data_IF_426927514217
#
_entry.id   IF_426927514217
#
_cell.length_a   1.000
_cell.length_b   1.000
_cell.length_c   1.000
_cell.angle_alpha   90.00
_cell.angle_beta   90.00
_cell.angle_gamma   90.00
#
_symmetry.space_group_name_H-M   'P 1'
#
loop_
_entity.id
_entity.type
_entity.pdbx_description
1 polymer ?
#
# COMPACT_ATOMS: atom_id res chain seq x y z
N UNK A 1 -73.95 7.80 9.13
CA UNK A 1 -72.74 6.99 7.87
C UNK A 1 -71.95 7.47 8.25
N UNK A 2 -70.88 6.26 8.04
CA UNK A 2 -69.94 5.84 9.16
C UNK A 2 -68.86 5.56 7.38
N UNK A 3 -67.74 6.52 7.55
CA UNK A 3 -66.54 6.95 6.60
C UNK A 3 -65.74 5.41 6.81
N UNK A 4 -65.48 4.52 6.83
CA UNK A 4 -64.34 3.46 6.63
C UNK A 4 -62.88 4.19 6.17
N UNK A 5 -62.10 4.39 6.90
CA UNK A 5 -60.60 4.90 6.66
C UNK A 5 -60.02 3.61 6.49
N UNK A 6 -60.18 3.00 5.01
CA UNK A 6 -59.37 1.83 4.68
C UNK A 6 -57.28 2.51 4.64
N UNK A 7 -57.01 1.53 5.77
CA UNK A 7 -55.38 2.15 6.05
C UNK A 7 -54.64 0.99 5.12
N UNK A 8 -54.08 1.38 4.05
CA UNK A 8 -53.36 0.17 2.95
C UNK A 8 -52.03 0.60 3.52
N UNK A 9 -50.90 -0.68 3.92
CA UNK A 9 -50.12 -1.02 4.37
C UNK A 9 -49.88 -1.97 3.44
N UNK A 10 -48.57 -1.29 2.66
CA UNK A 10 -48.01 -1.52 1.80
C UNK A 10 -45.92 -1.88 2.43
N UNK A 11 -46.60 -3.31 2.33
CA UNK A 11 -45.31 -4.29 2.77
C UNK A 11 -44.56 -3.94 1.75
N UNK A 12 -43.62 -3.13 2.00
CA UNK A 12 -42.29 -3.08 0.69
C UNK A 12 -41.15 -3.75 1.30
N UNK A 13 -41.48 -5.12 0.75
CA UNK A 13 -40.60 -6.54 0.78
C UNK A 13 -39.50 -6.15 0.25
N UNK A 14 -38.59 -4.86 0.90
CA UNK A 14 -37.10 -5.00 -0.19
C UNK A 14 -35.96 -5.86 -0.15
N UNK A 15 -36.04 -6.62 -1.30
CA UNK A 15 -35.15 -8.11 -1.24
C UNK A 15 -34.17 -7.30 -2.00
N UNK A 16 -33.22 -6.81 -0.47
CA UNK A 16 -31.76 -6.61 -0.56
C UNK A 16 -31.10 -8.11 -0.66
N UNK A 17 -30.79 -8.35 -1.95
CA UNK A 17 -29.49 -9.65 -2.34
C UNK A 17 -28.28 -8.65 -1.86
N UNK A 18 -28.27 -7.85 -1.03
CA UNK A 18 -27.04 -6.75 -0.59
C UNK A 18 -26.46 -7.09 0.00
N UNK A 19 -25.03 -7.82 0.07
CA UNK A 19 -24.42 -8.14 1.70
C UNK A 19 -24.25 -6.73 1.76
N UNK A 20 -24.72 -6.84 3.12
CA UNK A 20 -24.22 -5.74 3.84
C UNK A 20 -22.47 -5.69 4.39
N UNK A 21 -21.92 -4.99 3.75
CA UNK A 21 -20.55 -4.53 3.77
C UNK A 21 -20.38 -4.17 5.91
N UNK A 22 -20.21 -5.44 6.20
CA UNK A 22 -19.85 -4.56 7.84
C UNK A 22 -18.56 -4.14 7.80
N UNK A 23 -19.12 -2.76 8.10
CA UNK A 23 -18.01 -1.84 8.62
C UNK A 23 -17.30 -2.25 9.84
N UNK A 24 -16.29 -2.92 9.56
CA UNK A 24 -15.27 -3.42 10.61
C UNK A 24 -15.01 -2.24 11.52
N UNK A 25 -15.41 -1.93 12.67
CA UNK A 25 -14.69 -1.32 13.86
C UNK A 25 -13.60 -1.30 13.78
N UNK A 26 -12.35 -0.43 13.67
CA UNK A 26 -11.29 -0.23 13.87
C UNK A 26 -10.77 -0.21 15.49
N UNK A 27 -11.60 -0.07 16.30
CA UNK A 27 -11.18 0.14 17.52
C UNK A 27 -11.64 -1.19 18.64
N UNK A 28 -10.04 -1.35 19.16
CA UNK A 28 -10.23 -2.76 19.83
C UNK A 28 -8.91 -3.75 18.96
N UNK A 29 -8.80 -5.32 19.76
CA UNK A 29 -7.57 -6.02 19.33
C UNK A 29 -8.68 -6.66 18.23
N UNK A 30 -7.99 -6.85 17.34
CA UNK A 30 -8.73 -8.15 16.12
C UNK A 30 -7.50 -8.82 15.67
N UNK A 31 -7.96 -9.72 15.01
CA UNK A 31 -7.35 -10.93 14.84
C UNK A 31 -7.21 -10.91 13.02
N UNK A 32 -6.09 -10.69 12.66
CA UNK A 32 -6.04 -10.86 10.81
C UNK A 32 -5.22 -11.74 10.52
N UNK A 33 -5.51 -12.77 9.15
CA UNK A 33 -5.02 -13.84 8.92
C UNK A 33 -5.26 -13.65 7.33
N UNK A 34 -4.67 -14.69 7.10
CA UNK A 34 -4.09 -15.15 5.63
C UNK A 34 -4.74 -16.75 5.59
N UNK A 35 -5.23 -17.18 4.41
CA UNK A 35 -5.63 -18.68 4.04
C UNK A 35 -7.16 -18.36 2.98
N UNK A 36 -6.89 -19.85 2.32
CA UNK A 36 -8.33 -20.39 1.48
C UNK A 36 -8.14 -18.75 0.41
N UNK A 37 -7.40 -18.59 -0.21
CA UNK A 37 -7.25 -17.44 -1.01
C UNK A 37 -7.98 -16.01 -0.87
N UNK A 38 -8.04 -16.06 0.38
CA UNK A 38 -8.69 -14.60 0.97
C UNK A 38 -7.90 -14.26 2.31
N UNK A 39 -8.77 -12.94 2.61
CA UNK A 39 -8.33 -12.62 4.40
C UNK A 39 -9.43 -12.38 5.07
N UNK A 40 -8.75 -12.34 6.24
CA UNK A 40 -9.91 -12.99 7.42
C UNK A 40 -9.99 -11.75 8.46
N UNK A 41 -10.91 -11.12 8.58
CA UNK A 41 -10.78 -10.36 9.87
C UNK A 41 -11.75 -11.01 10.57
N UNK A 42 -11.30 -11.30 12.40
CA UNK A 42 -12.01 -11.76 13.16
C UNK A 42 -13.01 -12.88 12.61
N UNK A 43 -12.35 -13.98 12.20
CA UNK A 43 -12.55 -14.79 11.63
C UNK A 43 -14.04 -15.24 10.40
N UNK A 44 -13.93 -13.61 10.03
CA UNK A 44 -14.97 -13.03 8.54
C UNK A 44 -14.09 -12.75 7.39
N UNK A 45 -14.65 -13.62 6.62
CA UNK A 45 -13.73 -12.82 4.95
C UNK A 45 -14.01 -11.66 5.07
N UNK A 46 -12.79 -10.95 4.73
CA UNK A 46 -12.51 -9.55 4.69
C UNK A 46 -12.13 -9.31 3.53
N UNK A 47 -12.75 -8.13 2.33
CA UNK A 47 -12.25 -7.87 1.30
C UNK A 47 -11.19 -6.62 1.49
N UNK A 48 -10.07 -6.59 1.31
CA UNK A 48 -9.40 -4.93 1.57
C UNK A 48 -9.78 -4.58 0.20
N UNK A 49 -10.71 -2.80 0.20
CA UNK A 49 -10.72 -1.98 -0.57
C UNK A 49 -9.80 -0.93 -0.31
N UNK A 50 -8.87 -0.70 -0.88
CA UNK A 50 -7.80 -0.02 0.35
C UNK A 50 -7.42 1.29 -1.56
N UNK A 51 -7.01 2.42 -0.51
CA UNK A 51 -6.85 3.80 -1.26
C UNK A 51 -5.03 4.13 -0.72
N UNK A 52 -4.11 4.51 -1.66
CA UNK A 52 -2.76 4.79 -1.35
C UNK A 52 -2.65 6.02 -1.15
N UNK A 53 -2.04 6.76 0.02
CA UNK A 53 -1.81 8.28 0.25
C UNK A 53 -0.05 8.17 0.69
N UNK A 54 0.63 9.23 0.12
CA UNK A 54 1.98 9.23 0.99
C UNK A 54 1.34 10.41 1.90
N UNK A 55 2.21 10.17 3.52
CA UNK A 55 2.09 11.32 4.37
C UNK A 55 3.37 12.07 3.86
N UNK A 56 4.01 11.61 3.61
CA UNK A 56 5.59 12.54 2.98
C UNK A 56 4.96 13.57 1.84
N UNK A 57 4.21 13.10 1.46
CA UNK A 57 3.48 13.77 -0.12
C UNK A 57 2.34 15.15 0.42
N UNK A 58 1.59 15.23 1.69
CA UNK A 58 0.38 16.04 2.25
C UNK A 58 0.62 16.15 3.04
N UNK A 59 0.78 17.98 3.42
CA UNK A 59 0.79 18.48 4.81
C UNK A 59 -0.42 18.05 5.60
N UNK A 60 0.61 17.68 7.16
CA UNK A 60 -0.32 16.64 8.34
C UNK A 60 -1.24 17.47 8.79
N UNK A 61 -1.80 18.65 8.41
CA UNK A 61 -3.23 19.02 8.46
C UNK A 61 -4.44 18.94 7.90
N UNK A 62 -3.66 18.11 6.39
CA UNK A 62 -4.44 17.05 5.48
C UNK A 62 -4.90 16.01 5.30
N UNK A 63 -4.34 15.35 6.68
CA UNK A 63 -4.21 14.06 6.59
C UNK A 63 -5.70 13.54 7.03
N UNK A 64 -6.71 13.96 7.67
CA UNK A 64 -7.81 13.61 7.95
C UNK A 64 -8.53 13.94 6.98
N UNK A 65 -8.58 14.88 6.38
CA UNK A 65 -9.49 15.20 5.29
C UNK A 65 -9.08 14.17 3.98
N UNK A 66 -8.00 13.96 3.42
CA UNK A 66 -7.65 12.65 2.78
C UNK A 66 -8.28 11.65 3.11
N UNK A 67 -7.87 10.64 4.60
CA UNK A 67 -8.65 9.67 4.55
C UNK A 67 -10.09 9.78 4.37
N UNK A 68 -10.77 10.50 5.46
CA UNK A 68 -12.47 10.92 4.77
C UNK A 68 -12.64 11.02 3.70
N UNK A 69 -12.10 11.27 2.46
CA UNK A 69 -12.16 11.05 0.92
C UNK A 69 -12.59 10.08 0.83
N UNK A 70 -11.35 8.97 1.37
CA UNK A 70 -11.21 7.82 0.83
C UNK A 70 -12.04 6.71 1.75
N UNK A 71 -12.58 7.07 2.43
CA UNK A 71 -13.72 6.85 3.04
C UNK A 71 -14.92 6.81 2.67
N UNK A 72 -15.16 7.89 2.13
CA UNK A 72 -16.48 8.34 1.48
C UNK A 72 -16.24 7.48 -0.18
N UNK A 73 -15.33 7.30 -0.85
CA UNK A 73 -15.30 6.24 -2.03
C UNK A 73 -15.66 4.71 -1.79
N UNK A 74 -15.80 4.46 -0.17
CA UNK A 74 -16.33 3.32 -0.42
C UNK A 74 -15.23 2.54 0.14
N UNK A 75 -13.83 3.17 0.59
CA UNK A 75 -12.57 2.05 0.75
C UNK A 75 -12.72 2.11 2.55
N UNK A 76 -12.57 0.68 2.43
CA UNK A 76 -11.91 0.33 4.27
C UNK A 76 -10.53 0.06 4.88
N UNK A 77 -9.89 0.40 4.05
CA UNK A 77 -8.46 0.43 4.46
C UNK A 77 -7.59 1.70 3.52
N UNK A 78 -6.18 2.43 4.30
CA UNK A 78 -5.55 3.15 3.49
C UNK A 78 -4.25 2.09 3.59
N UNK A 79 -3.46 2.50 2.49
CA UNK A 79 -2.04 2.18 2.34
C UNK A 79 -1.25 3.23 1.85
N UNK A 80 -0.08 3.01 2.38
CA UNK A 80 1.21 4.20 2.97
C UNK A 80 2.30 3.53 2.48
N UNK A 81 3.15 4.03 1.76
CA UNK A 81 4.77 4.22 1.84
C UNK A 81 5.22 4.55 2.86
N UNK A 82 6.59 4.63 3.42
CA UNK A 82 7.24 4.90 4.42
C UNK A 82 8.83 5.23 3.64
N UNK A 83 9.01 6.64 2.94
CA UNK A 83 10.05 6.89 2.73
C UNK A 83 11.32 7.13 3.34
N UNK A 84 12.53 5.77 3.88
CA UNK A 84 13.17 5.59 4.50
C UNK A 84 14.45 7.25 4.78
N UNK A 85 14.13 7.15 3.48
CA UNK A 85 15.49 9.05 3.13
C UNK A 85 14.75 10.11 3.76
N UNK A 86 13.21 10.27 3.72
CA UNK A 86 12.74 11.24 4.54
C UNK A 86 12.68 11.60 5.78
N UNK A 87 12.97 9.80 6.65
CA UNK A 87 13.17 9.89 7.92
C UNK A 87 14.23 9.77 8.46
N UNK A 88 15.46 9.11 7.75
CA UNK A 88 17.01 9.24 8.54
C UNK A 88 17.66 10.22 7.50
N UNK A 89 18.00 11.36 8.04
CA UNK A 89 18.63 12.52 6.87
C UNK A 89 19.89 11.96 7.04
N UNK A 90 20.83 11.55 7.93
CA UNK A 90 21.93 11.02 8.39
C UNK A 90 22.04 9.51 8.99
N UNK A 91 22.93 9.20 8.76
CA UNK A 91 23.19 7.50 9.35
C UNK A 91 22.70 7.70 10.82
N UNK A 92 22.22 6.98 11.51
CA UNK A 92 21.22 6.92 13.04
C UNK A 92 20.06 7.94 13.02
N UNK A 93 20.21 8.84 12.41
CA UNK A 93 19.33 9.89 12.75
C UNK A 93 18.24 10.39 12.33
N UNK A 94 17.29 9.82 12.94
CA UNK A 94 15.63 9.03 12.69
C UNK A 94 15.01 10.47 13.29
N UNK A 95 13.89 10.91 12.34
CA UNK A 95 12.67 11.95 12.81
C UNK A 95 11.74 11.13 11.96
N UNK A 96 10.49 10.35 13.31
CA UNK A 96 9.58 10.04 13.17
C UNK A 96 8.59 11.03 13.88
N UNK A 97 8.92 12.06 14.32
CA UNK A 97 7.97 13.28 14.73
C UNK A 97 7.28 14.50 14.70
N UNK A 98 7.77 14.94 13.22
CA UNK A 98 8.14 16.97 13.41
C UNK A 98 7.05 16.80 12.13
N UNK A 99 5.98 17.42 11.90
CA UNK A 99 5.47 17.87 11.23
C UNK A 99 4.74 16.59 10.11
N UNK A 100 5.34 16.57 8.80
CA UNK A 100 4.72 15.14 7.62
C UNK A 100 5.75 14.15 7.99
N UNK A 101 6.79 14.03 9.02
CA UNK A 101 7.27 13.50 9.39
C UNK A 101 6.40 12.60 10.62
N UNK A 102 5.43 12.67 11.50
CA UNK A 102 4.99 12.16 12.51
C UNK A 102 4.17 10.66 12.02
N UNK A 103 4.83 9.92 12.41
CA UNK A 103 3.95 8.46 11.47
C UNK A 103 3.31 8.29 12.51
N UNK A 104 3.60 8.62 13.50
CA UNK A 104 2.41 8.45 15.03
C UNK A 104 1.13 9.00 15.00
N UNK A 105 0.96 10.17 14.59
CA UNK A 105 0.19 11.08 14.21
C UNK A 105 -0.76 10.80 13.29
N UNK A 106 -0.22 10.09 11.78
CA UNK A 106 -0.78 9.79 10.40
C UNK A 106 -1.29 8.43 10.90
N UNK A 107 -1.02 7.57 11.67
CA UNK A 107 -1.24 6.72 11.98
C UNK A 107 -2.58 6.54 12.79
N UNK A 108 -2.47 7.20 13.88
CA UNK A 108 -3.38 7.50 14.87
C UNK A 108 -4.80 8.15 13.59
N UNK A 109 -4.51 8.81 13.48
CA UNK A 109 -5.47 9.79 11.58
C UNK A 109 -6.48 8.62 10.93
N UNK A 110 -5.38 7.44 10.57
CA UNK A 110 -6.32 6.42 9.70
C UNK A 110 -7.18 5.60 11.12
N UNK A 111 -6.69 5.41 12.38
CA UNK A 111 -7.76 4.90 13.13
C UNK A 111 -8.86 5.36 13.39
N UNK A 112 -8.36 6.93 13.74
CA UNK A 112 -9.83 8.02 14.41
C UNK A 112 -10.87 8.02 13.26
N UNK A 113 -10.38 7.78 11.85
CA UNK A 113 -11.65 7.56 11.23
C UNK A 113 -11.72 6.62 10.49
N UNK A 114 -12.02 5.16 11.23
CA UNK A 114 -12.14 3.98 11.40
C UNK A 114 -11.79 3.15 10.18
N UNK A 115 -10.62 3.16 9.67
CA UNK A 115 -9.79 2.89 9.03
C UNK A 115 -8.59 1.57 8.86
N UNK A 116 -8.69 0.52 8.57
CA UNK A 116 -7.51 0.03 8.14
C UNK A 116 -5.88 0.25 7.56
N UNK A 117 -4.82 -0.07 7.99
CA UNK A 117 -3.60 0.41 7.52
C UNK A 117 -2.93 -0.68 6.59
N UNK A 118 -2.37 -1.12 5.19
CA UNK A 118 -1.36 -1.49 4.66
C UNK A 118 -0.31 -0.89 4.76
N UNK A 119 0.76 -0.65 5.79
CA UNK A 119 2.13 -0.73 6.13
C UNK A 119 3.18 -0.90 4.86
N UNK A 120 3.91 0.13 4.31
CA UNK A 120 4.60 -0.38 3.38
C UNK A 120 5.86 0.16 3.64
N UNK A 121 6.73 -0.09 4.65
CA UNK A 121 7.82 0.47 4.78
C UNK A 121 9.49 0.40 4.56
N UNK A 122 9.30 -0.60 2.69
CA UNK A 122 10.86 -0.74 1.88
C UNK A 122 11.11 -2.04 2.26
N UNK A 123 12.92 -1.73 2.44
CA UNK A 123 13.02 -0.69 2.53
C UNK A 123 13.70 0.87 0.84
N UNK A 124 13.14 -0.07 -0.14
CA UNK A 124 13.09 0.38 -1.35
C UNK A 124 11.19 0.23 -1.16
N UNK A 125 11.25 1.71 -1.94
CA UNK A 125 9.67 1.73 -2.26
C UNK A 125 9.36 1.98 -3.77
N UNK A 126 10.38 2.67 -4.80
CA UNK A 126 10.26 2.88 -5.99
C UNK A 126 9.00 4.92 -5.93
N UNK A 127 8.20 4.70 -5.94
CA UNK A 127 6.96 5.62 -5.62
C UNK A 127 7.46 6.95 -6.53
N UNK A 128 8.14 6.67 -7.40
CA UNK A 128 8.67 8.26 -8.05
C UNK A 128 9.15 9.50 -7.06
N UNK A 129 9.57 8.50 -6.02
CA UNK A 129 10.74 9.74 -5.48
C UNK A 129 12.07 9.63 -5.23
N UNK A 130 12.70 10.51 -4.50
CA UNK A 130 14.41 10.66 -4.86
C UNK A 130 14.84 8.96 -4.35
N UNK A 131 15.69 8.57 -5.00
CA UNK A 131 16.18 7.47 -4.88
C UNK A 131 15.31 5.99 -4.43
N UNK A 132 14.01 6.11 -4.93
CA UNK A 132 13.34 5.33 -4.16
C UNK A 132 12.77 4.73 -2.95
N UNK A 133 13.01 6.08 -1.98
CA UNK A 133 13.18 5.83 -0.57
C UNK A 133 14.57 5.73 -0.03
N UNK A 134 15.45 4.94 -0.85
CA UNK A 134 16.56 4.75 -0.26
C UNK A 134 17.86 6.35 0.09
N UNK A 135 18.29 6.36 1.61
CA UNK A 135 19.28 7.26 2.08
C UNK A 135 20.13 7.62 1.00
N UNK A 136 20.32 9.09 0.45
CA UNK A 136 21.56 9.37 -0.32
C UNK A 136 23.13 8.84 0.35
N UNK A 137 23.02 8.75 1.37
CA UNK A 137 24.52 8.39 2.10
C UNK A 137 24.57 7.43 1.85
N UNK A 138 24.26 6.16 1.09
CA UNK A 138 24.19 5.26 0.76
C UNK A 138 25.45 4.84 -0.31
N UNK A 139 25.42 6.03 -1.19
CA UNK A 139 26.05 6.62 -2.38
C UNK A 139 27.63 6.70 -2.29
N UNK A 140 27.81 7.71 -0.91
CA UNK A 140 28.69 7.67 -0.80
C UNK A 140 29.69 6.33 -0.55
N UNK A 141 29.38 5.71 -0.36
CA UNK A 141 30.14 4.01 0.08
C UNK A 141 30.44 3.52 -1.07
N UNK A 142 31.84 3.69 -1.51
CA UNK A 142 32.43 3.00 -3.03
C UNK A 142 31.42 1.54 -3.15
N UNK A 143 31.42 1.39 -4.24
CA UNK A 143 31.16 0.00 -4.73
C UNK A 143 29.95 -0.91 -4.25
N UNK A 144 29.47 -0.38 -2.81
CA UNK A 144 27.59 -0.72 -2.52
C UNK A 144 26.64 -1.33 -3.00
N UNK A 145 26.88 -2.23 -3.37
CA UNK A 145 24.95 -2.92 -3.89
C UNK A 145 24.06 -2.81 -2.80
N UNK A 146 23.19 -2.10 -3.61
CA UNK A 146 21.81 -1.81 -2.79
C UNK A 146 20.58 -3.27 -3.31
N UNK A 147 19.94 -3.48 -2.63
CA UNK A 147 18.66 -4.75 -2.71
C UNK A 147 19.11 -6.00 -2.80
N UNK A 148 20.32 -6.51 -1.89
CA UNK A 148 20.70 -7.37 -1.73
C UNK A 148 21.75 -7.85 -0.67
N UNK A 149 22.51 -8.65 -0.24
CA UNK A 149 23.71 -9.05 0.60
C UNK A 149 24.62 -8.46 1.23
N UNK A 150 24.63 -7.46 0.69
CA UNK A 150 25.91 -6.67 0.88
C UNK A 150 26.06 -6.07 2.28
N UNK A 151 27.10 -6.64 3.11
CA UNK A 151 26.69 -6.50 4.41
C UNK A 151 26.77 -4.90 5.02
N UNK A 152 27.67 -4.31 4.18
CA UNK A 152 27.20 -2.91 4.38
C UNK A 152 25.78 -2.59 3.99
N UNK A 153 25.15 -2.61 3.27
CA UNK A 153 23.36 -2.26 3.23
C UNK A 153 22.49 -2.68 3.86
N UNK A 154 22.88 -4.07 4.42
CA UNK A 154 22.13 -5.19 5.42
C UNK A 154 22.33 -4.22 6.78
N UNK A 155 23.16 -4.33 7.07
CA UNK A 155 23.70 -2.81 8.40
C UNK A 155 22.49 -1.45 8.45
N UNK A 156 22.75 -1.06 7.18
CA UNK A 156 22.11 0.15 7.44
C UNK A 156 20.19 -0.46 6.96
N UNK A 157 19.87 -1.29 6.50
CA UNK A 157 17.96 -1.53 6.93
C UNK A 157 18.19 -2.06 8.09
N UNK A 158 18.70 -2.72 8.57
CA UNK A 158 18.80 -3.21 9.84
C UNK A 158 18.76 -2.00 11.16
N UNK A 159 19.32 -1.44 10.69
CA UNK A 159 19.58 0.32 11.67
C UNK A 159 17.90 0.57 11.52
N UNK A 160 17.41 0.99 10.17
CA UNK A 160 16.08 1.45 10.07
C UNK A 160 15.41 0.53 10.21
N UNK A 161 14.82 -0.78 10.26
CA UNK A 161 14.28 -1.72 10.48
C UNK A 161 13.99 -1.58 12.09
N UNK A 162 15.03 -1.20 12.88
CA UNK A 162 15.02 -1.68 14.44
C UNK A 162 14.61 -0.10 15.16
N UNK A 163 15.21 0.99 14.18
CA UNK A 163 14.41 2.43 14.45
C UNK A 163 12.36 2.56 14.21
N UNK A 164 12.15 1.77 13.16
CA UNK A 164 11.00 2.01 12.88
C UNK A 164 9.74 1.31 12.98
N UNK A 165 10.37 -0.26 13.44
CA UNK A 165 9.58 -1.53 14.07
C UNK A 165 8.74 -1.23 15.16
N UNK A 166 9.60 -0.63 16.23
CA UNK A 166 8.45 -0.67 17.65
C UNK A 166 7.03 0.11 17.41
N UNK A 167 7.38 1.64 16.47
CA UNK A 167 6.08 1.99 15.63
C UNK A 167 5.42 0.96 14.89
N UNK A 168 5.60 0.02 14.38
CA UNK A 168 4.80 -0.43 13.63
C UNK A 168 4.57 -1.61 14.42
N UNK A 169 4.94 -1.79 15.44
CA UNK A 169 4.35 -2.73 16.40
C UNK A 169 3.50 -2.65 17.29
N UNK A 170 3.67 -1.06 17.57
CA UNK A 170 3.11 -0.76 18.51
C UNK A 170 1.17 -0.47 18.16
N UNK A 171 0.99 -0.48 16.79
CA UNK A 171 -0.02 0.01 16.40
C UNK A 171 -0.31 -1.20 15.12
N UNK A 172 -0.43 -2.48 15.48
CA UNK A 172 -0.94 -3.49 14.45
C UNK A 172 -2.31 -3.86 15.19
N UNK A 173 -2.68 -4.47 14.75
CA UNK A 173 -4.55 -4.67 14.64
C UNK A 173 -4.81 -5.63 15.90
N UNK A 174 -3.69 -6.60 16.23
CA UNK A 174 -3.84 -7.28 17.29
C UNK A 174 -2.93 -6.76 18.37
N UNK A 175 -2.79 -5.78 18.41
CA UNK A 175 -2.66 -4.79 19.84
C UNK A 175 -3.47 -3.34 19.79
N UNK A 176 -4.59 -3.33 19.02
CA UNK A 176 -5.48 -2.30 18.86
C UNK A 176 -4.96 -1.29 17.74
N UNK A 177 -4.59 -1.22 16.64
CA UNK A 177 -4.13 -0.25 16.04
C UNK A 177 -4.51 -0.52 14.84
N UNK A 178 -4.63 0.25 13.74
CA UNK A 178 -5.00 -0.12 12.14
C UNK A 178 -4.37 -1.00 11.42
N UNK A 179 -3.05 -1.22 11.71
CA UNK A 179 -1.97 -1.95 10.75
C UNK A 179 -2.47 -3.04 10.62
N UNK A 180 -3.19 -3.94 9.32
CA UNK A 180 -3.46 -4.78 9.29
C UNK A 180 -2.37 -6.41 8.17
N UNK A 181 -1.40 -5.75 7.70
CA UNK A 181 -0.47 -5.87 7.04
C UNK A 181 0.68 -5.20 6.73
N UNK A 182 2.01 -5.96 6.67
CA UNK A 182 3.57 -4.98 6.25
C UNK A 182 3.94 -5.60 5.13
N UNK A 183 4.17 -4.56 4.18
CA UNK A 183 5.27 -4.78 2.86
C UNK A 183 6.22 -5.88 3.19
N UNK A 184 6.82 -6.10 2.55
CA UNK A 184 8.49 -6.82 2.04
C UNK A 184 8.92 -6.50 1.07
N UNK A 185 9.48 -5.69 1.18
CA UNK A 185 10.25 -4.77 0.07
C UNK A 185 9.09 -4.53 -1.14
N UNK A 186 9.59 -4.49 -2.64
CA UNK A 186 8.85 -3.60 -3.40
C UNK A 186 9.52 -3.86 -4.83
N UNK A 187 8.39 -4.37 -5.49
CA UNK A 187 8.72 -5.01 -7.02
C UNK A 187 10.16 -5.79 -7.30
N UNK A 188 10.42 -6.58 -5.78
CA UNK A 188 12.09 -7.04 -5.99
C UNK A 188 11.67 -7.97 -7.43
N UNK A 189 10.91 -8.47 -7.98
CA UNK A 189 11.01 -9.57 -8.85
C UNK A 189 11.14 -8.73 -10.01
N UNK A 190 11.11 -7.58 -10.37
CA UNK A 190 11.49 -6.79 -11.47
C UNK A 190 12.94 -6.45 -11.47
N UNK A 191 13.30 -5.80 -9.56
CA UNK A 191 14.61 -5.72 -9.91
C UNK A 191 15.69 -6.78 -9.89
N UNK A 192 15.44 -7.72 -9.15
CA UNK A 192 16.66 -8.71 -9.09
C UNK A 192 15.86 -10.32 -8.52
N UNK A 193 16.98 -10.88 -8.25
CA UNK A 193 16.73 -12.42 -7.78
C UNK A 193 17.18 -13.23 -6.75
N UNK A 194 17.64 -12.42 -5.54
CA UNK A 194 18.51 -12.78 -4.86
C UNK A 194 17.57 -13.11 -3.54
N UNK A 195 16.94 -14.61 -3.53
CA UNK A 195 15.91 -15.56 -2.84
C UNK A 195 16.47 -15.14 -1.27
N UNK A 196 17.75 -15.13 -1.16
CA UNK A 196 18.24 -15.21 0.44
C UNK A 196 18.33 -13.99 1.00
N UNK A 197 18.36 -12.72 -0.13
CA UNK A 197 18.03 -11.50 0.22
C UNK A 197 16.50 -11.40 0.73
N UNK A 198 15.55 -11.22 0.19
CA UNK A 198 14.33 -11.67 0.29
C UNK A 198 13.43 -12.39 1.49
N UNK A 199 14.46 -13.37 1.75
CA UNK A 199 13.84 -14.13 2.98
C UNK A 199 14.44 -13.68 4.12
N UNK A 200 15.87 -12.90 3.71
CA UNK A 200 16.86 -12.00 5.30
C UNK A 200 16.11 -10.66 5.31
N UNK A 201 15.03 -10.07 4.91
CA UNK A 201 14.35 -8.96 5.06
C UNK A 201 12.91 -9.20 5.27
N UNK A 202 12.48 -10.20 5.17
CA UNK A 202 11.21 -10.88 5.77
C UNK A 202 11.70 -11.44 7.11
N UNK A 203 12.89 -11.85 7.69
CA UNK A 203 12.67 -12.35 8.79
C UNK A 203 13.30 -11.44 9.54
N UNK A 204 14.18 -10.14 9.08
CA UNK A 204 14.40 -9.18 9.90
C UNK A 204 12.93 -8.28 10.86
N UNK A 205 12.30 -8.27 9.65
CA UNK A 205 10.42 -7.97 10.15
C UNK A 205 10.08 -8.67 11.57
N UNK A 206 10.42 -9.82 11.24
CA UNK A 206 10.03 -10.61 12.37
C UNK A 206 10.64 -10.54 13.28
N UNK A 207 12.10 -10.85 13.17
CA UNK A 207 12.89 -10.30 14.09
C UNK A 207 12.58 -9.27 15.57
N UNK A 208 12.59 -8.16 14.40
CA UNK A 208 12.14 -6.57 15.20
C UNK A 208 10.76 -6.99 16.13
N UNK A 209 10.03 -7.82 15.86
CA UNK A 209 8.55 -8.60 16.69
C UNK A 209 7.67 -8.04 16.01
N UNK A 210 7.23 -7.61 14.87
CA UNK A 210 6.10 -7.42 13.86
C UNK A 210 5.33 -9.27 13.40
N UNK A 211 4.12 -8.59 13.92
CA UNK A 211 3.33 -10.08 14.65
C UNK A 211 2.84 -10.22 13.34
N UNK A 212 1.53 -9.28 12.88
CA UNK A 212 0.78 -9.33 11.24
C UNK A 212 1.44 -9.66 10.47
N UNK A 213 0.55 -10.63 9.55
CA UNK A 213 0.66 -10.98 8.10
C UNK A 213 1.59 -9.52 7.40
N UNK A 214 2.97 -10.55 6.75
CA UNK A 214 3.31 -9.69 5.29
C UNK A 214 2.95 -10.28 4.00
N UNK A 215 3.06 -9.04 3.11
CA UNK A 215 2.68 -9.18 1.91
C UNK A 215 4.04 -9.02 0.84
N UNK A 216 4.00 -9.41 -0.19
CA UNK A 216 5.16 -8.93 -1.20
C UNK A 216 4.00 -8.17 -2.55
N UNK A 217 4.50 -7.45 -3.41
CA UNK A 217 4.40 -6.81 -4.89
C UNK A 217 4.85 -7.24 -5.67
N UNK A 218 4.83 -7.29 -7.10
CA UNK A 218 5.18 -7.80 -7.70
C UNK A 218 4.80 -7.51 -8.70
N UNK A 219 4.93 -7.51 -10.64
CA UNK A 219 3.91 -7.93 -11.56
C UNK A 219 3.98 -9.37 -11.96
N UNK A 220 2.66 -9.56 -12.22
CA UNK A 220 2.04 -11.15 -12.36
C UNK A 220 2.96 -12.07 -13.84
N UNK A 221 4.13 -11.60 -14.20
CA UNK A 221 4.47 -12.64 -14.66
C UNK A 221 5.31 -13.74 -13.95
N UNK A 222 5.49 -14.73 -14.79
CA UNK A 222 6.16 -15.76 -13.86
C UNK A 222 7.79 -15.68 -12.97
N UNK A 223 8.21 -14.96 -13.85
CA UNK A 223 9.75 -14.65 -13.39
C UNK A 223 9.54 -13.55 -12.41
N UNK A 224 8.80 -12.79 -12.70
CA UNK A 224 8.50 -11.92 -11.23
C UNK A 224 8.29 -12.37 -10.28
N UNK A 225 7.60 -13.08 -9.75
CA UNK A 225 6.29 -13.82 -9.12
C UNK A 225 7.75 -14.99 -8.32
N UNK A 226 8.61 -15.69 -9.21
CA UNK A 226 9.40 -16.30 -8.76
C UNK A 226 10.74 -15.64 -8.17
N UNK A 227 10.70 -14.65 -8.17
CA UNK A 227 11.86 -13.90 -7.79
C UNK A 227 11.24 -13.27 -6.75
N UNK A 228 10.13 -12.32 -6.79
CA UNK A 228 9.91 -11.29 -5.49
C UNK A 228 8.67 -12.41 -4.99
N UNK A 229 8.15 -13.18 -4.74
CA UNK A 229 7.23 -13.63 -3.59
C UNK A 229 8.19 -14.41 -3.09
N UNK A 230 7.46 -14.63 -1.54
CA UNK A 230 8.25 -15.62 -0.03
C UNK A 230 6.69 -16.62 0.28
N UNK A 231 7.13 -17.80 0.47
CA UNK A 231 6.18 -18.51 1.25
C UNK A 231 5.53 -17.97 2.34
N UNK A 232 4.30 -18.59 2.65
CA UNK A 232 3.35 -17.91 3.65
C UNK A 232 3.03 -16.03 4.19
N UNK A 233 3.69 -15.52 2.92
CA UNK A 233 2.74 -14.52 2.76
C UNK A 233 2.11 -13.86 2.09
N UNK A 234 1.17 -12.88 2.36
CA UNK A 234 -0.08 -12.61 0.85
C UNK A 234 0.88 -12.09 -0.39
N UNK A 235 0.17 -12.41 -1.87
CA UNK A 235 1.12 -11.98 -3.56
C UNK A 235 -0.21 -10.70 -3.76
N UNK A 236 0.57 -9.32 -3.28
CA UNK A 236 0.34 -8.13 -4.41
C UNK A 236 0.81 -8.59 -5.54
N UNK A 237 0.06 -8.02 -6.95
CA UNK A 237 0.16 -7.50 -7.89
C UNK A 237 -0.19 -6.46 -8.30
N UNK A 238 1.09 -6.23 -8.93
CA UNK A 238 1.21 -4.70 -9.41
C UNK A 238 1.09 -4.43 -10.95
N UNK A 239 -0.02 -4.27 -11.93
CA UNK A 239 -1.21 -4.31 -11.21
C UNK A 239 -2.42 -5.92 -11.67
N UNK A 240 -2.66 -6.35 -11.25
CA UNK A 240 -4.04 -6.35 -11.66
C UNK A 240 -5.32 -7.11 -11.58
N UNK A 241 -6.40 -7.00 -12.75
CA UNK A 241 -7.78 -7.05 -12.45
C UNK A 241 -8.65 -7.85 -13.48
N UNK A 242 -7.68 -8.95 -13.99
CA UNK A 242 -8.20 -10.00 -14.42
C UNK A 242 -8.33 -11.37 -14.36
N UNK A 243 -9.05 -12.61 -14.20
CA UNK A 243 -8.86 -13.64 -14.19
C UNK A 243 -7.70 -14.74 -14.45
N UNK A 244 -6.83 -14.11 -15.52
CA UNK A 244 -5.53 -14.90 -15.71
C UNK A 244 -4.62 -14.09 -15.45
N UNK A 245 -4.18 -13.26 -14.65
CA UNK A 245 -3.65 -12.72 -13.46
C UNK A 245 -3.40 -13.17 -12.28
N UNK A 246 -4.62 -13.26 -12.03
CA UNK A 246 -4.94 -13.83 -10.52
C UNK A 246 -4.50 -15.71 -10.83
N UNK A 247 -4.80 -16.35 -11.76
CA UNK A 247 -4.73 -17.39 -11.87
C UNK A 247 -3.12 -17.65 -11.76
N UNK A 248 -2.21 -17.15 -12.95
CA UNK A 248 -0.89 -16.85 -12.71
C UNK A 248 -0.20 -17.19 -11.57
N UNK A 249 -0.56 -16.42 -10.04
CA UNK A 249 -0.33 -16.82 -9.14
C UNK A 249 -0.78 -18.21 -8.36
N UNK A 250 -1.55 -18.41 -8.60
CA UNK A 250 -2.44 -19.51 -7.93
C UNK A 250 -2.03 -20.98 -8.90
N UNK A 251 -1.34 -20.31 -9.97
CA UNK A 251 -0.58 -22.01 -10.92
C UNK A 251 0.77 -22.57 -9.55
N UNK A 252 1.48 -21.31 -9.17
CA UNK A 252 2.43 -21.32 -8.22
C UNK A 252 3.14 -21.42 -7.15
N UNK A 253 1.18 -20.93 -6.29
CA UNK A 253 0.90 -20.59 -4.65
C UNK A 253 -0.38 -21.12 -4.47
N UNK A 254 -0.88 -21.96 -4.78
CA UNK A 254 -2.73 -22.09 -4.71
C UNK A 254 -2.60 -22.16 -3.50
N UNK A 255 -2.31 -22.05 -2.14
CA UNK A 255 -3.27 -21.32 -1.21
C UNK A 255 -2.89 -20.05 -0.99
N UNK A 256 -2.28 -18.94 -1.55
CA UNK A 256 -1.68 -18.05 -1.18
C UNK A 256 -3.05 -17.11 -1.25
N UNK A 257 -3.39 -15.99 -0.36
CA UNK A 257 -4.20 -14.69 -0.47
C UNK A 257 -3.50 -13.73 -1.40
N UNK A 258 -4.37 -13.51 -2.26
CA UNK A 258 -3.85 -12.89 -3.96
C UNK A 258 -4.59 -12.00 -3.81
N UNK A 259 -4.12 -10.46 -4.19
CA UNK A 259 -4.85 -8.74 -4.13
C UNK A 259 -4.41 -8.11 -5.41
N UNK A 260 -5.10 -7.26 -5.71
CA UNK A 260 -4.08 -6.35 -6.35
C UNK A 260 -3.94 -5.07 -5.75
N UNK A 261 -2.09 -5.25 -5.68
CA UNK A 261 -1.67 -4.38 -4.51
C UNK A 261 -1.64 -2.83 -4.77
N UNK A 262 -1.46 -2.53 -6.62
CA UNK A 262 -1.36 -0.98 -6.95
C UNK A 262 -2.00 -1.58 -7.86
N UNK A 263 -3.47 -1.09 -8.25
CA UNK A 263 -3.90 -0.84 -8.93
C UNK A 263 -4.35 0.81 -9.42
N UNK A 264 -3.47 0.72 -10.84
CA UNK A 264 -3.33 2.67 -11.54
C UNK A 264 -4.30 3.37 -11.98
N UNK A 265 -5.02 4.30 -11.47
CA UNK A 265 -5.67 5.14 -11.72
C UNK A 265 -5.49 6.49 -12.74
N UNK A 266 -4.53 6.53 -12.53
CA UNK A 266 -3.78 7.41 -13.08
C UNK A 266 -1.97 7.17 -13.59
N UNK A 267 -1.26 8.12 -14.07
CA UNK A 267 0.19 7.75 -13.97
C UNK A 267 0.81 8.99 -14.12
N UNK A 268 2.28 8.75 -13.81
CA UNK A 268 2.92 9.62 -13.70
C UNK A 268 3.57 10.63 -14.45
N UNK A 269 4.30 11.91 -14.56
CA UNK A 269 4.38 12.59 -15.62
C UNK A 269 5.98 13.11 -15.37
N UNK A 270 6.76 12.99 -16.02
CA UNK A 270 7.86 13.59 -16.09
C UNK A 270 7.94 14.70 -16.87
N UNK A 271 9.27 15.61 -16.38
CA UNK A 271 9.34 16.66 -17.38
C UNK A 271 9.41 16.80 -18.71
N UNK A 272 8.91 17.46 -19.42
CA UNK A 272 9.02 17.44 -21.15
C UNK A 272 7.98 16.86 -21.32
N UNK A 273 6.67 16.00 -20.66
CA UNK A 273 6.32 15.52 -21.40
C UNK A 273 4.45 15.97 -21.05
N UNK A 274 3.65 15.77 -21.77
CA UNK A 274 2.36 16.01 -21.65
C UNK A 274 1.73 15.12 -20.37
N UNK A 275 1.21 16.13 -19.60
CA UNK A 275 -0.07 15.07 -18.61
C UNK A 275 -0.12 14.07 -18.86
N UNK A 276 -0.38 12.64 -18.11
CA UNK A 276 -0.93 11.47 -18.21
C UNK A 276 -2.19 11.38 -17.81
N UNK A 277 -2.83 11.10 -18.71
CA UNK A 277 -4.87 10.57 -18.45
C UNK A 277 -4.89 9.50 -18.87
N UNK A 278 -4.71 8.48 -18.45
CA UNK A 278 -4.90 7.16 -18.60
C UNK A 278 -7.03 7.11 -18.15
N UNK A 279 -7.24 5.89 -19.63
CA UNK A 279 -8.68 5.38 -19.77
C UNK A 279 -9.51 5.66 -19.40
N UNK A 280 -10.36 6.34 -17.94
CA UNK A 280 -11.52 6.04 -17.17
C UNK A 280 -12.08 4.83 -17.04
N UNK A 281 -12.45 4.81 -18.57
CA UNK A 281 -13.36 3.58 -19.17
C UNK A 281 -12.48 2.16 -18.31
N UNK A 282 -11.19 2.29 -18.65
CA UNK A 282 -10.35 0.88 -18.48
C UNK A 282 -9.94 0.89 -16.95
N UNK A 283 -10.24 1.98 -15.63
CA UNK A 283 -10.45 2.12 -14.65
C UNK A 283 -11.29 1.68 -13.98
N UNK A 284 -12.65 1.89 -14.77
CA UNK A 284 -13.88 1.99 -14.00
C UNK A 284 -13.96 0.41 -14.05
N UNK A 285 -13.44 -0.24 -15.46
CA UNK A 285 -13.76 -1.87 -15.81
C UNK A 285 -12.84 -2.52 -14.85
N UNK A 286 -11.59 -2.42 -14.62
CA UNK A 286 -10.94 -3.25 -13.38
C UNK A 286 -11.55 -3.24 -12.58
N UNK A 287 -11.81 -1.89 -11.74
CA UNK A 287 -12.60 -1.85 -10.40
C UNK A 287 -13.84 -2.76 -10.22
N UNK A 288 -14.75 -2.54 -11.34
CA UNK A 288 -15.91 -3.56 -11.88
C UNK A 288 -15.66 -4.47 -11.46
N UNK A 289 -14.58 -5.33 -12.28
CA UNK A 289 -13.91 -6.78 -12.14
C UNK A 289 -13.85 -7.05 -11.04
N UNK A 290 -12.90 -5.90 -10.05
CA UNK A 290 -12.31 -6.60 -8.76
C UNK A 290 -13.61 -6.78 -8.16
N UNK A 291 -14.48 -5.63 -7.90
CA UNK A 291 -15.44 -5.93 -7.25
C UNK A 291 -16.83 -6.94 -7.29
N UNK A 292 -16.96 -7.53 -8.58
CA UNK A 292 -17.67 -8.18 -9.54
C UNK A 292 -16.96 -9.56 -8.68
N UNK A 293 -16.07 -9.89 -8.64
CA UNK A 293 -15.30 -10.94 -8.34
C UNK A 293 -14.58 -10.95 -7.05
N UNK A 294 -15.20 -10.38 -5.31
CA UNK A 294 -14.84 -10.40 -4.57
C UNK A 294 -13.02 -10.22 -4.18
N UNK A 295 -12.55 -9.66 -5.46
CA UNK A 295 -10.84 -9.49 -5.20
C UNK A 295 -10.44 -8.20 -4.67
N UNK A 296 -9.60 -8.51 -3.60
CA UNK A 296 -8.84 -7.22 -2.62
C UNK A 296 -8.21 -6.45 -3.74
N UNK A 297 -8.39 -5.50 -3.35
CA UNK A 297 -6.86 -4.14 -3.92
C UNK A 297 -7.21 -2.76 -3.16
N UNK A 298 -6.46 -2.28 -3.62
CA UNK A 298 -5.11 -1.05 -3.49
C UNK A 298 -5.27 -0.45 -4.44
N UNK A 299 -6.26 0.98 -4.81
CA UNK A 299 -5.58 1.98 -5.46
C UNK A 299 -4.45 2.71 -5.20
N UNK A 300 -3.55 2.80 -6.66
CA UNK A 300 -2.23 3.33 -6.56
C UNK A 300 -2.43 4.24 -7.43
N UNK A 301 -2.05 5.69 -6.78
CA UNK A 301 -3.07 6.27 -5.99
C UNK A 301 -4.12 7.02 -5.85
N UNK A 302 -4.77 6.46 -4.88
CA UNK A 302 -5.83 7.63 -4.71
C UNK A 302 -6.09 8.94 -4.28
N UNK A 303 -5.16 8.99 -3.87
CA UNK A 303 -4.39 10.76 -4.17
C UNK A 303 -2.69 10.54 -3.98
N UNK A 304 -2.25 11.63 -4.69
CA UNK A 304 -0.73 11.23 -5.31
C UNK A 304 -0.38 12.82 -4.17
N UNK A 305 -0.50 13.72 -4.26
CA UNK A 305 -0.20 14.77 -3.73
C UNK A 305 1.35 15.26 -3.75
N UNK A 306 2.13 16.24 -3.34
CA UNK A 306 3.06 17.04 -3.89
C UNK A 306 4.32 16.40 -3.30
N UNK A 307 5.13 16.14 -4.01
CA UNK A 307 7.23 16.04 -3.99
C UNK A 307 7.27 17.21 -3.22
N UNK A 308 7.29 17.84 -2.15
CA UNK A 308 7.87 19.08 -1.75
C UNK A 308 8.90 18.96 -1.88
N UNK A 309 10.01 20.30 -1.73
CA UNK A 309 11.46 20.27 -2.22
C UNK A 309 12.03 20.10 -3.19
N UNK A 310 12.99 18.86 -2.82
CA UNK A 310 13.52 18.12 -3.64
C UNK A 310 13.25 16.72 -3.73
N UNK A 311 12.17 16.35 -3.24
CA UNK A 311 11.84 14.73 -3.37
C UNK A 311 11.57 14.17 -4.44
N UNK A 312 11.11 14.56 -5.94
CA UNK A 312 10.80 14.21 -6.75
C UNK A 312 11.99 13.30 -7.67
N UNK A 313 11.45 12.36 -7.56
CA UNK A 313 12.41 11.12 -7.96
C UNK A 313 12.72 11.44 -9.49
N UNK A 314 13.55 10.26 -10.27
CA UNK A 314 13.25 10.15 -11.72
C UNK A 314 13.73 8.72 -12.04
N UNK A 315 12.92 7.96 -13.55
CA UNK A 315 12.84 7.05 -13.79
C UNK A 315 14.52 7.14 -14.93
N UNK A 316 15.01 5.82 -15.20
CA UNK A 316 15.99 5.90 -15.85
C UNK A 316 15.86 4.25 -16.17
N UNK A 317 14.98 4.74 -17.52
CA UNK A 317 14.74 2.93 -18.13
C UNK A 317 15.83 2.26 -19.03
N UNK A 318 17.03 3.21 -19.29
CA UNK A 318 18.43 2.21 -19.75
C UNK A 318 19.51 3.25 -19.73
N UNK A 319 20.46 3.05 -19.07
CA UNK A 319 22.01 3.47 -19.26
C UNK A 319 21.84 5.37 -19.89
N UNK A 320 22.02 6.34 -18.84
CA UNK A 320 22.40 7.39 -19.79
C UNK A 320 21.22 8.21 -20.09
N UNK A 321 19.79 7.47 -20.10
CA UNK A 321 18.06 8.28 -20.01
C UNK A 321 17.90 8.24 -18.81
N UNK A 322 17.66 9.82 -18.72
CA UNK A 322 17.10 10.40 -17.19
C UNK A 322 16.23 10.99 -17.32
N UNK A 323 14.71 11.03 -16.74
CA UNK A 323 13.54 11.72 -16.78
C UNK A 323 13.39 12.06 -15.56
N UNK A 324 13.41 13.14 -15.05
CA UNK A 324 13.01 14.00 -13.98
C UNK A 324 11.28 13.60 -13.77
N UNK A 325 10.77 13.46 -12.56
CA UNK A 325 9.27 13.28 -12.17
C UNK A 325 8.98 14.69 -12.28
N UNK A 326 7.77 15.34 -12.32
CA UNK A 326 7.64 16.60 -11.93
C UNK A 326 7.21 17.01 -10.60
N UNK A 327 7.21 17.91 -9.71
CA UNK A 327 7.13 18.27 -8.18
C UNK A 327 5.32 17.81 -8.36
N UNK A 328 4.24 18.34 -8.83
CA UNK A 328 3.05 17.35 -8.77
C UNK A 328 3.21 15.78 -8.67
N UNK A 329 2.79 15.13 -7.78
CA UNK A 329 2.30 13.74 -8.39
C UNK A 329 0.69 13.28 -8.31
N UNK A 330 0.56 14.69 -8.39
CA UNK A 330 -1.59 14.65 -8.89
C UNK A 330 -2.09 13.19 -9.62
N UNK A 331 -0.88 12.77 -10.29
CA UNK A 331 -0.93 11.25 -10.60
C UNK A 331 -2.45 11.12 -12.19
N UNK A 332 -2.86 11.68 -12.22
CA UNK A 332 -4.71 11.96 -12.24
C UNK A 332 -5.28 11.10 -11.78
N UNK A 333 -5.20 10.74 -10.07
CA UNK A 333 -5.83 10.40 -9.14
C UNK A 333 -6.88 10.94 -8.73
N UNK A 334 -8.14 9.68 -8.39
CA UNK A 334 -9.60 9.86 -8.17
C UNK A 334 -9.90 11.25 -7.27
N UNK A 335 -8.77 11.56 -6.26
CA UNK A 335 -8.70 13.03 -5.46
C UNK A 335 -7.46 13.36 -6.04
N UNK A 336 -7.20 14.42 -6.33
CA UNK A 336 -6.72 15.29 -7.17
C UNK A 336 -5.83 15.96 -6.25
N UNK A 337 -4.68 16.52 -7.20
CA UNK A 337 -3.64 17.11 -5.44
C UNK A 337 -3.86 17.82 -4.31
N UNK A 338 -4.73 18.54 -4.77
CA UNK A 338 -5.17 20.07 -3.84
C UNK A 338 -6.57 18.94 -2.69
N UNK A 339 -7.05 18.21 -3.35
CA UNK A 339 -8.20 17.04 -2.89
C UNK A 339 -9.78 18.04 -3.05
#
# INVERSE_FOLDING_TARGET
MKKKLLTFLMALALLTGGGALVQAQTKGTHSFRLGDNQFWLDDKPFQIISGEIHPSRIPAEYWKQRIQMIKAMGCNTVACYIMWNYHESEPGVFDFQTGNKDLEKFIRTVQEEDMFLLFRPGPYVCGEWDFGGLPAYLLSTPDLKIRCMDPRYTAAVERYATAIAPIIKKYEVTNGGPIIMVQVENEYGSYGNDRTYMKWIHDLWRDKGIGVPFYTADGATPYMLEAGTLPGVAIGLDPAASKAEFDEVLKVHPDASVFCSELYPGWLTHWRENWQHPSIEKITTDVKWLLDNGKSFNYYVIHGGTNFGFWAGANSPQPGIYQPDVTSYDYDAPINEMG
#
